data_IF_835163883263
#
_entry.id   IF_835163883263
#
_cell.length_a   1.000
_cell.length_b   1.000
_cell.length_c   1.000
_cell.angle_alpha   90.00
_cell.angle_beta   90.00
_cell.angle_gamma   90.00
#
_symmetry.space_group_name_H-M   'P 1'
#
loop_
_entity.id
_entity.type
_entity.pdbx_description
1 polymer ?
#
# COMPACT_ATOMS: atom_id res chain seq x y z
N UNK A 1 -17.90 18.10 22.41
CA UNK A 1 -18.44 17.90 21.26
C UNK A 1 -18.02 16.16 21.25
N UNK A 2 -19.35 15.74 20.63
CA UNK A 2 -18.95 14.15 20.12
C UNK A 2 -17.91 14.01 19.27
N UNK A 3 -16.87 13.44 19.11
CA UNK A 3 -15.45 13.26 17.63
C UNK A 3 -16.42 12.41 17.07
N UNK A 4 -16.30 13.37 15.55
CA UNK A 4 -16.89 12.63 14.27
C UNK A 4 -15.53 11.25 14.25
N UNK A 5 -16.49 10.18 14.03
CA UNK A 5 -15.92 8.91 13.75
C UNK A 5 -15.30 9.24 12.08
N UNK A 6 -13.51 9.47 12.40
CA UNK A 6 -12.67 9.31 11.01
C UNK A 6 -13.29 8.33 9.78
N UNK A 7 -13.18 8.87 9.03
CA UNK A 7 -13.34 8.04 7.25
C UNK A 7 -11.85 7.54 7.61
N UNK A 8 -12.16 5.99 7.49
CA UNK A 8 -11.03 4.87 6.85
C UNK A 8 -10.78 4.53 5.49
N UNK A 9 -9.79 4.77 4.81
CA UNK A 9 -9.66 4.37 3.70
C UNK A 9 -8.77 3.14 3.75
N UNK A 10 -8.63 1.94 2.93
CA UNK A 10 -8.31 0.52 2.87
C UNK A 10 -8.07 0.54 1.01
N UNK A 11 -7.12 -0.26 0.73
CA UNK A 11 -7.23 -1.25 -0.80
C UNK A 11 -6.64 -2.25 -0.95
N UNK A 12 -6.93 -3.25 -1.46
CA UNK A 12 -6.73 -5.08 -1.66
C UNK A 12 -4.94 -4.98 -2.13
N UNK A 13 -4.54 -5.32 -1.63
CA UNK A 13 -2.80 -5.87 -1.63
C UNK A 13 -2.69 -7.39 -1.99
N UNK A 14 -4.23 -8.33 -2.05
CA UNK A 14 -4.14 -9.64 -2.51
C UNK A 14 -6.04 -9.65 -2.63
N UNK A 15 -5.92 -10.44 -3.79
CA UNK A 15 -6.69 -10.61 -4.44
C UNK A 15 -7.82 -9.44 -5.29
N UNK A 16 -8.40 -8.99 -5.09
CA UNK A 16 -9.62 -7.63 -5.27
C UNK A 16 -10.62 -7.04 -5.10
N UNK A 17 -10.86 -5.83 -4.93
CA UNK A 17 -11.91 -5.14 -4.66
C UNK A 17 -13.10 -6.07 -3.89
N UNK A 18 -13.79 -7.03 -4.60
CA UNK A 18 -14.37 -8.48 -4.19
C UNK A 18 -14.36 -8.87 -3.18
N UNK A 19 -13.10 -9.23 -3.48
CA UNK A 19 -12.85 -10.30 -2.56
C UNK A 19 -12.70 -9.53 -1.03
N UNK A 20 -11.67 -8.57 -1.11
CA UNK A 20 -11.62 -7.26 0.15
C UNK A 20 -12.64 -7.09 0.74
N UNK A 21 -14.01 -7.20 -0.23
CA UNK A 21 -14.92 -6.61 0.20
C UNK A 21 -15.72 -7.86 1.17
N UNK A 22 -15.84 -9.05 0.67
CA UNK A 22 -16.36 -10.43 1.20
C UNK A 22 -15.56 -10.18 2.59
N UNK A 23 -14.14 -10.28 2.46
CA UNK A 23 -13.49 -10.65 3.92
C UNK A 23 -13.94 -9.54 5.03
N UNK A 24 -14.44 -8.25 4.60
CA UNK A 24 -15.03 -7.50 5.62
C UNK A 24 -16.10 -7.63 5.87
N UNK A 25 -17.26 -8.61 5.25
CA UNK A 25 -18.29 -9.30 5.52
C UNK A 25 -18.18 -10.26 6.65
N UNK A 26 -17.30 -11.07 5.83
CA UNK A 26 -16.97 -12.23 7.36
C UNK A 26 -16.80 -11.51 8.58
N UNK A 27 -15.99 -10.76 8.91
CA UNK A 27 -15.45 -9.99 9.99
C UNK A 27 -16.90 -9.39 10.54
N UNK A 28 -17.74 -8.21 9.79
CA UNK A 28 -18.20 -7.26 10.42
C UNK A 28 -19.24 -7.36 9.55
N UNK A 29 -20.68 -7.49 10.01
CA UNK A 29 -22.09 -7.99 9.12
C UNK A 29 -22.53 -6.36 8.78
N UNK A 30 -22.11 -5.42 9.41
CA UNK A 30 -22.75 -4.10 9.29
C UNK A 30 -21.61 -3.24 8.11
N UNK A 31 -22.18 -3.26 7.33
CA UNK A 31 -20.87 -2.27 6.08
C UNK A 31 -21.00 -1.21 6.47
N UNK A 32 -21.82 -0.08 7.24
CA UNK A 32 -21.42 1.24 7.83
C UNK A 32 -20.17 1.09 8.71
N UNK A 33 -19.87 -0.06 9.36
CA UNK A 33 -18.56 -0.20 9.77
C UNK A 33 -17.56 -0.63 8.93
N UNK A 34 -16.99 -0.61 7.87
CA UNK A 34 -15.99 -1.07 7.08
C UNK A 34 -15.56 0.07 6.82
N UNK A 35 -14.21 -0.09 6.51
CA UNK A 35 -13.20 1.30 5.62
C UNK A 35 -14.11 1.07 3.77
N UNK A 36 -13.97 2.47 3.55
CA UNK A 36 -14.01 2.69 1.95
C UNK A 36 -13.22 2.20 1.33
N UNK A 37 -13.00 1.41 0.17
CA UNK A 37 -12.06 0.59 -0.46
C UNK A 37 -11.86 1.70 -1.56
N UNK A 38 -10.26 1.59 -2.06
CA UNK A 38 -10.02 2.85 -3.20
C UNK A 38 -9.66 1.70 -3.96
N UNK A 39 -10.47 1.12 -4.88
CA UNK A 39 -10.26 0.64 -6.29
C UNK A 39 -9.07 0.60 -6.87
N UNK A 40 -7.64 0.06 -7.28
CA UNK A 40 -6.56 0.71 -7.96
C UNK A 40 -6.81 0.39 -9.48
N UNK A 41 -5.99 1.55 -9.55
CA UNK A 41 -6.34 1.48 -11.46
C UNK A 41 -5.82 0.23 -12.22
N UNK A 42 -4.92 -0.30 -11.29
CA UNK A 42 -4.17 -1.46 -11.96
C UNK A 42 -4.37 -2.68 -10.63
N UNK A 43 -4.98 -4.01 -11.15
CA UNK A 43 -4.50 -5.28 -10.47
C UNK A 43 -3.56 -5.66 -10.40
N UNK A 44 -3.04 -5.55 -9.46
CA UNK A 44 -1.83 -6.42 -8.80
C UNK A 44 -1.42 -7.37 -8.40
N UNK A 45 -0.89 -8.37 -9.19
CA UNK A 45 -0.63 -9.85 -8.41
C UNK A 45 -0.11 -9.86 -7.04
N UNK A 46 -0.06 -10.55 -5.92
CA UNK A 46 0.49 -10.34 -4.83
C UNK A 46 1.73 -10.74 -4.98
N UNK A 47 2.39 -10.28 -4.70
CA UNK A 47 4.06 -11.27 -4.39
C UNK A 47 5.16 -11.00 -5.84
N UNK A 48 4.07 -10.70 -6.76
CA UNK A 48 4.35 -10.06 -7.84
C UNK A 48 5.38 -8.67 -8.34
N UNK A 49 7.20 -9.13 -8.55
CA UNK A 49 7.65 -7.67 -8.54
C UNK A 49 7.12 -6.67 -9.44
N UNK A 50 7.26 -5.56 -9.53
CA UNK A 50 6.84 -4.42 -10.51
C UNK A 50 7.63 -3.44 -10.34
N UNK A 51 8.36 -2.68 -11.43
CA UNK A 51 9.23 -2.10 -10.89
C UNK A 51 8.76 -0.71 -10.50
N UNK A 52 7.72 -0.04 -10.59
CA UNK A 52 6.89 1.24 -10.35
C UNK A 52 6.71 0.81 -8.50
N UNK A 53 6.11 -0.21 -8.27
CA UNK A 53 6.62 -0.27 -6.71
C UNK A 53 7.63 -0.39 -6.38
N UNK A 54 9.21 -0.67 -6.74
CA UNK A 54 10.36 -0.60 -6.19
C UNK A 54 10.56 0.96 -6.35
N UNK A 55 10.48 1.71 -7.28
CA UNK A 55 10.69 3.10 -7.59
C UNK A 55 10.15 4.12 -6.84
N UNK A 56 8.65 3.82 -6.36
CA UNK A 56 7.44 4.40 -5.16
C UNK A 56 8.80 4.15 -3.82
N UNK A 57 8.86 3.00 -3.82
CA UNK A 57 9.34 2.19 -2.30
C UNK A 57 10.85 3.58 -1.78
N UNK A 58 11.56 3.65 -3.17
CA UNK A 58 13.08 4.41 -3.18
C UNK A 58 12.57 5.72 -2.73
N UNK A 59 11.72 6.16 -3.63
CA UNK A 59 11.02 8.15 -3.43
C UNK A 59 10.78 8.02 -2.16
N UNK A 60 9.82 7.28 -1.46
CA UNK A 60 9.13 7.21 0.49
C UNK A 60 10.66 7.28 0.90
N UNK A 61 11.15 6.21 0.98
CA UNK A 61 12.60 6.64 1.68
C UNK A 61 13.67 8.10 1.02
N UNK A 62 13.83 8.19 0.39
CA UNK A 62 14.31 9.77 -0.47
C UNK A 62 13.41 10.58 0.30
N UNK A 63 12.29 10.86 0.18
CA UNK A 63 11.57 12.16 1.15
C UNK A 63 10.92 12.60 2.01
N UNK A 64 10.64 11.10 2.79
CA UNK A 64 10.31 11.13 4.00
C UNK A 64 11.33 10.61 5.23
N UNK A 65 12.24 9.99 4.67
CA UNK A 65 13.56 9.00 5.50
C UNK A 65 12.55 7.85 6.03
N UNK A 66 11.88 7.13 5.95
CA UNK A 66 11.24 6.55 6.17
C UNK A 66 11.17 5.09 5.23
N UNK A 67 11.60 4.36 5.85
CA UNK A 67 11.49 2.99 5.25
C UNK A 67 10.27 1.91 5.41
N UNK A 68 9.68 2.03 4.39
CA UNK A 68 8.37 0.78 4.29
C UNK A 68 8.57 -0.33 3.91
N UNK A 69 7.63 -1.76 4.08
CA UNK A 69 7.94 -2.51 3.65
C UNK A 69 7.60 -2.55 1.92
N UNK A 70 8.65 -3.58 1.21
CA UNK A 70 8.72 -3.43 -0.47
C UNK A 70 7.53 -4.32 -0.87
N UNK A 71 6.58 -4.92 -0.11
CA UNK A 71 5.61 -5.67 -0.66
C UNK A 71 4.36 -5.34 -0.44
N UNK A 72 3.90 -4.68 0.48
CA UNK A 72 2.31 -4.21 0.87
C UNK A 72 2.50 -2.51 0.24
N UNK A 73 3.12 -1.82 1.28
CA UNK A 73 3.04 -0.32 1.61
C UNK A 73 3.42 0.32 -0.11
N UNK A 74 4.17 -0.29 -1.39
CA UNK A 74 4.16 0.47 -2.41
C UNK A 74 3.30 0.23 -3.32
N UNK A 75 1.89 -0.71 -3.04
CA UNK A 75 0.62 -0.52 -3.45
C UNK A 75 -0.18 0.40 -2.82
N UNK A 76 -0.13 0.47 -1.62
CA UNK A 76 -1.02 1.16 -1.09
C UNK A 76 -0.76 2.78 -1.43
N UNK A 77 0.84 2.75 -1.19
CA UNK A 77 1.07 4.51 -1.61
C UNK A 77 0.99 4.86 -3.24
N UNK A 78 0.86 3.60 -3.72
CA UNK A 78 0.38 3.99 -5.20
C UNK A 78 -1.15 4.22 -5.56
N UNK A 79 -1.83 3.31 -5.06
CA UNK A 79 -3.43 3.59 -4.98
C UNK A 79 -3.83 4.79 -4.38
N UNK A 80 -3.04 5.40 -3.11
CA UNK A 80 -3.10 6.09 -2.41
C UNK A 80 -3.09 8.04 -3.19
N UNK A 81 -1.87 7.72 -3.95
CA UNK A 81 -2.01 8.62 -4.93
C UNK A 81 -2.48 9.06 -6.41
N UNK A 82 -2.96 7.56 -6.47
CA UNK A 82 -4.01 7.78 -7.13
C UNK A 82 -5.41 8.53 -7.06
N UNK A 83 -5.59 8.79 -5.24
CA UNK A 83 -7.10 9.79 -4.73
C UNK A 83 -6.46 10.57 -4.38
N UNK A 84 -6.08 12.37 -4.78
CA UNK A 84 -5.62 13.04 -4.20
C UNK A 84 -5.93 13.60 -3.61
N UNK A 85 -7.78 13.61 -3.66
CA UNK A 85 -8.91 14.61 -2.71
C UNK A 85 -8.84 13.70 -1.34
N UNK A 86 -8.17 12.90 -1.03
CA UNK A 86 -8.17 12.26 0.23
C UNK A 86 -7.15 13.33 1.42
N UNK A 87 -6.04 14.19 0.53
CA UNK A 87 -5.33 15.07 0.72
C UNK A 87 -5.82 16.34 1.50
N UNK A 88 -7.26 16.67 0.93
CA UNK A 88 -7.81 17.36 1.08
C UNK A 88 -8.37 17.99 2.89
N UNK A 89 -8.14 16.95 3.52
CA UNK A 89 -8.11 16.62 5.47
C UNK A 89 -6.62 15.94 5.69
N UNK A 90 -6.60 16.32 6.92
CA UNK A 90 -5.13 15.73 7.21
C UNK A 90 -5.69 14.52 7.57
N UNK A 91 -4.34 13.86 7.09
CA UNK A 91 -4.63 12.32 6.80
C UNK A 91 -3.18 11.65 7.35
N UNK A 92 -3.48 10.40 8.43
CA UNK A 92 -2.89 10.15 8.98
C UNK A 92 -2.69 7.99 7.99
N UNK A 93 -1.85 7.92 7.69
CA UNK A 93 -1.18 6.80 7.14
C UNK A 93 -0.43 5.90 8.57
N UNK A 94 -1.11 4.58 7.75
CA UNK A 94 -0.67 3.52 9.08
C UNK A 94 0.54 2.61 8.09
N UNK A 95 1.42 2.66 8.52
CA UNK A 95 2.25 1.83 8.12
C UNK A 95 2.31 0.54 9.05
N UNK A 96 1.84 -0.72 8.24
CA UNK A 96 1.52 -1.65 9.21
C UNK A 96 2.87 -2.40 9.69
N UNK A 97 4.11 -2.41 9.43
CA UNK A 97 5.44 -2.87 9.53
C UNK A 97 5.79 -3.94 8.14
N UNK A 98 6.27 -5.19 8.24
CA UNK A 98 6.72 -5.91 7.07
C UNK A 98 8.07 -5.82 7.05
N UNK A 99 8.75 -4.72 7.56
CA UNK A 99 10.28 -4.72 7.26
C UNK A 99 11.10 -5.86 6.87
N UNK A 100 10.96 -6.68 7.76
CA UNK A 100 11.54 -8.08 7.79
C UNK A 100 11.87 -8.51 6.54
N UNK A 101 11.00 -8.96 5.50
CA UNK A 101 10.42 -9.27 4.39
C UNK A 101 11.23 -8.95 3.24
N UNK A 102 11.89 -7.34 3.72
CA UNK A 102 12.70 -6.24 2.74
C UNK A 102 13.79 -7.47 2.12
N UNK A 103 14.88 -8.01 2.85
CA UNK A 103 15.82 -8.21 2.57
C UNK A 103 15.31 -9.36 0.82
N UNK A 104 14.42 -10.48 1.58
CA UNK A 104 13.96 -11.46 0.59
C UNK A 104 13.65 -10.64 -1.27
N UNK A 105 12.63 -9.22 -1.01
CA UNK A 105 12.50 -8.82 -1.71
C UNK A 105 13.17 -8.49 -2.53
N UNK A 106 14.36 -7.28 -2.19
CA UNK A 106 15.19 -6.80 -2.46
C UNK A 106 16.32 -7.66 -3.16
N UNK A 107 16.17 -8.90 -2.86
CA UNK A 107 17.19 -10.10 -2.93
C UNK A 107 16.37 -10.33 -4.46
N UNK A 108 14.95 -10.81 -4.83
CA UNK A 108 14.43 -10.86 -5.93
C UNK A 108 14.25 -9.65 -6.86
N UNK A 109 14.22 -8.74 -6.45
CA UNK A 109 14.08 -7.33 -7.55
C UNK A 109 15.47 -7.22 -7.86
N UNK A 110 16.91 -7.42 -7.76
CA UNK A 110 17.92 -7.59 -7.86
C UNK A 110 18.26 -8.35 -9.19
N UNK A 111 17.67 -9.47 -8.81
CA UNK A 111 17.45 -10.86 -10.00
C UNK A 111 16.82 -10.54 -10.94
N UNK A 112 15.89 -9.44 -10.86
CA UNK A 112 14.69 -9.54 -12.08
C UNK A 112 14.91 -8.55 -12.87
N UNK A 113 15.73 -7.61 -12.17
CA UNK A 113 15.84 -5.62 -12.78
C UNK A 113 17.41 -5.87 -12.90
N UNK A 114 18.23 -6.71 -13.59
CA UNK A 114 19.81 -6.32 -13.11
C UNK A 114 20.08 -5.24 -13.84
N UNK A 115 19.51 -4.32 -13.75
CA UNK A 115 20.47 -3.07 -14.20
C UNK A 115 19.46 -1.81 -13.73
N UNK A 116 20.52 -0.79 -13.03
CA UNK A 116 20.00 0.25 -12.27
C UNK A 116 19.22 0.46 -11.19
N UNK A 117 19.01 -0.56 -9.73
CA UNK A 117 19.13 -0.31 -8.76
C UNK A 117 20.20 0.77 -7.90
N UNK A 118 20.09 1.91 -8.38
CA UNK A 118 21.55 2.63 -7.75
C UNK A 118 20.66 1.94 -5.78
N UNK A 119 22.19 1.87 -5.20
CA UNK A 119 22.02 1.47 -3.79
C UNK A 119 22.64 2.79 -3.00
N UNK A 120 21.90 3.96 -2.91
CA UNK A 120 22.49 4.78 -2.33
C UNK A 120 22.45 4.62 -0.63
N UNK A 121 23.44 4.20 0.06
CA UNK A 121 24.21 4.25 0.87
C UNK A 121 23.72 5.07 2.10
#
# INVERSE_FOLDING_TARGET
MRATRPRVFTTPCVGDTEYLKEQFFMLEKNETFHPQILSPSKKRHFGKLYRESYNIWLELQEKMGIVFDLLYDPHGWLTLLENPEIFEKPTLYIHQGGLIGNESMLARYKRKYDENIEHKR
#
